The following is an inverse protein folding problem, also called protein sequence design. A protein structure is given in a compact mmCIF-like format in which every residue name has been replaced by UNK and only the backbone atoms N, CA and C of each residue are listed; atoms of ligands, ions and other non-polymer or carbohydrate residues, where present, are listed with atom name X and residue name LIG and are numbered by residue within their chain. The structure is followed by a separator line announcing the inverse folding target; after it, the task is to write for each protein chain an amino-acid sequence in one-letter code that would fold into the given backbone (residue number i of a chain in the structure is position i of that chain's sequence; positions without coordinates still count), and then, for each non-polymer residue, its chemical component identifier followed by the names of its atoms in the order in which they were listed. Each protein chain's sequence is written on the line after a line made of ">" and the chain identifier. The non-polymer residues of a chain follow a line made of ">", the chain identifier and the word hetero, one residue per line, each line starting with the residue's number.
data_IF_274395015436
#
_entry.id   IF_274395015436
#
_cell.length_a   1.000
_cell.length_b   1.000
_cell.length_c   1.000
_cell.angle_alpha   90.00
_cell.angle_beta   90.00
_cell.angle_gamma   90.00
#
_symmetry.space_group_name_H-M   'P 1'
#
loop_
_entity.id
_entity.type
_entity.pdbx_description
1 polymer ?
#
# COMPACT_ATOMS: atom_id res chain seq x y z
N UNK A 1 0.67 12.00 -16.06
CA UNK A 1 1.15 12.93 -15.24
C UNK A 1 1.83 12.21 -13.86
N UNK A 2 2.85 12.37 -13.58
CA UNK A 2 4.16 12.01 -12.83
C UNK A 2 3.61 11.93 -11.36
N UNK A 3 4.02 10.88 -10.49
CA UNK A 3 3.30 11.15 -9.02
C UNK A 3 4.39 12.15 -7.92
N UNK A 4 3.80 13.01 -7.29
CA UNK A 4 4.45 13.63 -6.77
C UNK A 4 4.82 15.38 -7.64
N UNK A 5 4.13 15.44 -9.20
CA UNK A 5 4.25 16.55 -9.88
C UNK A 5 2.92 17.54 -9.55
N UNK A 6 2.72 17.98 -8.36
CA UNK A 6 1.65 18.67 -8.10
C UNK A 6 1.12 19.81 -9.29
N UNK A 7 2.42 20.70 -9.92
CA UNK A 7 2.27 21.30 -11.28
C UNK A 7 1.81 20.69 -12.24
N UNK A 8 2.11 19.72 -12.61
CA UNK A 8 1.21 18.79 -13.85
C UNK A 8 0.14 18.93 -13.60
N UNK A 9 -0.63 18.60 -12.69
CA UNK A 9 -2.41 18.31 -11.85
C UNK A 9 -2.75 19.69 -11.92
N UNK A 10 -2.02 20.81 -11.44
CA UNK A 10 -2.62 22.03 -11.60
C UNK A 10 -2.70 22.92 -12.95
N UNK A 11 -1.63 22.67 -14.01
CA UNK A 11 -1.69 23.00 -15.04
C UNK A 11 -2.62 21.74 -16.29
N UNK A 12 -3.20 20.58 -15.77
CA UNK A 12 -3.70 20.10 -16.74
C UNK A 12 -5.37 20.53 -16.42
N UNK A 13 -5.22 20.92 -14.96
CA UNK A 13 -6.87 21.47 -14.66
C UNK A 13 -7.17 22.91 -15.00
N UNK A 14 -6.22 24.00 -15.02
CA UNK A 14 -5.81 24.89 -16.01
C UNK A 14 -6.17 25.10 -17.58
N UNK A 15 -5.91 24.00 -17.84
CA UNK A 15 -5.68 23.76 -19.83
C UNK A 15 -7.42 23.20 -19.51
N UNK A 16 -8.21 22.79 -18.51
CA UNK A 16 -9.43 22.09 -18.88
C UNK A 16 -10.77 23.22 -18.11
N UNK A 17 -10.89 24.42 -17.63
CA UNK A 17 -11.78 24.76 -17.04
C UNK A 17 -12.93 24.33 -16.75
N UNK A 18 -13.75 24.09 -16.26
CA UNK A 18 -14.97 23.74 -15.65
C UNK A 18 -15.26 22.16 -15.88
N UNK A 19 -14.34 21.10 -16.38
CA UNK A 19 -14.06 19.94 -17.52
C UNK A 19 -13.82 19.03 -16.83
N UNK A 20 -13.08 18.97 -15.91
CA UNK A 20 -12.73 18.18 -14.56
C UNK A 20 -13.51 17.94 -13.84
N UNK A 21 -14.14 16.55 -13.38
CA UNK A 21 -15.36 16.65 -12.44
C UNK A 21 -14.27 15.49 -11.30
N UNK A 22 -13.15 14.88 -11.31
CA UNK A 22 -13.05 14.46 -10.36
C UNK A 22 -11.24 14.28 -10.25
N UNK A 23 -10.59 14.07 -9.69
CA UNK A 23 -9.05 13.86 -9.16
C UNK A 23 -9.74 12.26 -8.32
N UNK A 24 -8.45 11.31 -8.71
CA UNK A 24 -8.51 10.01 -8.70
C UNK A 24 -7.16 9.75 -8.61
N UNK A 25 -6.68 9.10 -7.14
CA UNK A 25 -5.10 8.32 -6.97
C UNK A 25 -5.21 7.68 -5.64
N UNK A 26 -4.44 7.10 -5.86
CA UNK A 26 -3.92 6.41 -4.66
C UNK A 26 -3.25 6.78 -3.68
N UNK A 27 -3.41 6.86 -1.85
CA UNK A 27 -2.88 7.40 -0.98
C UNK A 27 -1.24 7.87 -1.14
N UNK A 28 -0.59 7.19 -1.85
CA UNK A 28 0.84 6.78 -2.32
C UNK A 28 1.10 6.03 -3.54
N UNK A 29 2.33 6.25 -4.03
CA UNK A 29 2.85 5.68 -4.76
C UNK A 29 2.91 3.92 -4.36
N UNK A 30 2.12 3.11 -5.15
CA UNK A 30 3.07 1.91 -4.59
C UNK A 30 2.75 0.93 -6.10
N UNK A 31 3.38 1.27 -7.10
CA UNK A 31 3.08 0.49 -8.26
C UNK A 31 4.03 -0.94 -8.22
N UNK A 32 4.10 -1.63 -9.74
CA UNK A 32 4.83 -2.69 -8.98
C UNK A 32 6.47 -2.44 -9.97
N UNK A 33 7.40 -3.41 -9.64
CA UNK A 33 8.45 -3.05 -10.21
C UNK A 33 9.88 -2.06 -10.19
N UNK A 34 8.95 -1.15 -9.33
CA UNK A 34 9.63 0.21 -9.17
C UNK A 34 9.29 0.43 -7.56
N UNK A 35 10.52 1.44 -7.13
CA UNK A 35 10.01 1.88 -5.50
C UNK A 35 8.85 2.61 -5.64
N UNK A 36 8.83 2.17 -4.07
CA UNK A 36 7.20 3.32 -4.14
C UNK A 36 7.77 4.53 -3.85
N UNK A 37 6.63 5.60 -3.42
CA UNK A 37 7.05 7.39 -3.42
C UNK A 37 5.82 7.43 -2.64
N UNK A 38 6.82 7.75 -1.36
CA UNK A 38 5.77 8.49 -0.05
C UNK A 38 4.90 9.92 -0.51
N UNK A 39 4.09 10.73 -0.46
CA UNK A 39 3.63 11.67 -1.17
C UNK A 39 4.68 13.30 -0.24
N UNK A 40 4.92 14.00 -1.04
CA UNK A 40 6.14 14.74 -0.92
C UNK A 40 5.02 15.77 0.05
N UNK A 41 6.06 16.83 1.09
CA UNK A 41 5.52 17.47 2.07
C UNK A 41 4.21 18.38 0.98
N UNK A 42 3.70 18.35 2.04
CA UNK A 42 2.39 19.34 1.23
C UNK A 42 1.11 19.07 0.29
N UNK A 43 1.97 17.83 0.02
CA UNK A 43 1.23 17.66 -1.45
C UNK A 43 -0.40 17.24 -1.66
N UNK A 44 -0.70 16.41 -0.47
CA UNK A 44 -2.60 16.79 -0.65
C UNK A 44 -2.98 17.81 -0.36
N UNK A 45 -2.17 18.84 0.58
CA UNK A 45 -3.25 19.42 1.20
C UNK A 45 -3.00 20.68 -0.02
N UNK A 46 -2.07 20.69 -0.86
CA UNK A 46 -2.50 21.35 -2.72
C UNK A 46 -3.26 20.95 -3.37
N UNK A 47 -3.45 19.65 -3.20
CA UNK A 47 -3.98 18.84 -4.26
C UNK A 47 -5.72 19.29 -3.64
N UNK A 48 -5.60 19.25 -2.30
CA UNK A 48 -6.85 18.97 -1.85
C UNK A 48 -7.72 20.65 -1.80
N UNK A 49 -6.47 21.56 -1.53
CA UNK A 49 -6.73 22.95 -1.97
C UNK A 49 -7.05 23.36 -3.31
N UNK A 50 -6.66 22.18 -4.52
CA UNK A 50 -7.05 22.79 -5.47
C UNK A 50 -8.47 22.14 -6.12
N UNK A 51 -8.31 21.28 -5.48
CA UNK A 51 -9.65 20.09 -5.56
C UNK A 51 -10.97 21.31 -5.31
N UNK A 52 -10.79 21.67 -4.19
CA UNK A 52 -12.10 22.50 -3.02
C UNK A 52 -11.98 24.01 -3.98
N UNK A 53 -11.47 24.53 -4.61
CA UNK A 53 -11.23 25.79 -5.39
C UNK A 53 -12.09 25.86 -6.44
N UNK A 54 -11.80 24.50 -7.80
CA UNK A 54 -12.18 24.30 -8.41
C UNK A 54 -13.78 23.78 -8.81
N UNK A 55 -14.24 23.34 -7.52
CA UNK A 55 -15.22 22.55 -7.59
C UNK A 55 -15.10 20.90 -8.14
N UNK A 56 -13.91 20.17 -7.61
CA UNK A 56 -13.17 19.12 -8.19
C UNK A 56 -13.62 18.15 -7.39
N UNK A 57 -14.30 16.89 -7.41
CA UNK A 57 -14.03 15.28 -6.37
C UNK A 57 -12.82 14.79 -6.21
N UNK A 58 -12.23 15.11 -4.97
CA UNK A 58 -11.08 14.23 -4.76
C UNK A 58 -11.32 12.84 -4.14
N UNK A 59 -11.39 11.79 -4.99
CA UNK A 59 -11.68 10.46 -4.67
C UNK A 59 -9.86 9.53 -4.50
N UNK A 60 -10.17 8.66 -3.54
CA UNK A 60 -9.12 8.40 -3.00
C UNK A 60 -9.28 6.92 -3.30
N UNK A 61 -8.46 6.54 -3.77
CA UNK A 61 -8.06 4.78 -4.15
C UNK A 61 -7.63 4.11 -2.88
N UNK A 62 -8.40 3.88 -2.17
CA UNK A 62 -7.75 2.89 -0.89
C UNK A 62 -7.85 1.97 -0.87
N UNK A 63 -8.19 1.31 -1.97
CA UNK A 63 -8.45 -0.49 -1.92
C UNK A 63 -7.58 -1.12 -1.70
N UNK A 64 -5.82 -1.06 -1.58
CA UNK A 64 -4.68 -1.37 -1.03
C UNK A 64 -4.26 -0.97 0.38
N UNK A 65 -4.51 0.67 0.43
CA UNK A 65 -3.73 0.90 2.05
C UNK A 65 -5.34 1.17 2.73
N UNK A 66 -6.04 0.65 2.99
CA UNK A 66 -7.29 0.90 3.58
C UNK A 66 -7.33 0.07 4.53
N UNK A 67 -7.04 0.35 6.17
CA UNK A 67 -7.29 -0.18 7.14
C UNK A 67 -5.45 -1.19 7.27
N UNK A 68 -4.60 -0.56 7.06
CA UNK A 68 -3.54 -1.25 6.64
C UNK A 68 -2.41 -0.02 7.77
N UNK A 69 -3.31 1.17 6.95
CA UNK A 69 -2.43 2.51 7.64
C UNK A 69 -3.19 3.14 8.56
N UNK A 70 -4.25 3.03 8.88
CA UNK A 70 -5.16 3.90 9.29
C UNK A 70 -6.68 3.10 9.24
N UNK A 71 -7.55 2.99 10.80
CA UNK A 71 -8.76 2.94 10.37
C UNK A 71 -9.75 3.38 9.96
N UNK A 72 -9.36 4.84 10.14
CA UNK A 72 -10.40 6.10 9.60
C UNK A 72 -10.12 6.17 7.73
N UNK A 73 -8.91 5.62 7.53
CA UNK A 73 -8.66 5.83 5.77
C UNK A 73 -7.35 6.55 5.65
N UNK A 74 -6.74 6.43 4.44
CA UNK A 74 -5.57 6.84 4.01
C UNK A 74 -5.36 8.27 4.22
N UNK A 75 -6.30 9.01 3.93
CA UNK A 75 -6.36 10.24 3.91
C UNK A 75 -6.36 11.14 5.61
N UNK A 76 -7.16 10.47 6.57
CA UNK A 76 -6.84 10.46 7.75
C UNK A 76 -5.56 10.36 7.92
N UNK A 77 -4.72 9.54 7.74
CA UNK A 77 -3.04 8.98 7.79
C UNK A 77 -2.25 9.75 7.13
N UNK A 78 -2.61 10.68 6.14
CA UNK A 78 -1.51 11.78 5.33
C UNK A 78 -2.63 13.12 5.98
N UNK A 79 -3.18 13.29 7.01
CA UNK A 79 -3.70 14.56 7.27
C UNK A 79 -4.80 15.44 6.18
N UNK A 80 -5.50 14.91 5.52
CA UNK A 80 -6.22 15.44 4.15
C UNK A 80 -8.22 15.16 4.75
N UNK A 81 -8.78 15.47 3.77
CA UNK A 81 -10.19 14.99 3.13
C UNK A 81 -10.58 14.42 1.76
N UNK A 82 -10.71 13.29 2.45
CA UNK A 82 -11.35 13.06 0.02
C UNK A 82 -12.74 13.39 0.48
N UNK A 83 -13.81 13.59 -0.80
CA UNK A 83 -14.53 13.79 -0.93
C UNK A 83 -15.22 12.06 -1.53
N UNK A 84 -14.35 11.09 -2.15
CA UNK A 84 -15.20 10.16 -1.73
C UNK A 84 -13.56 8.76 -1.73
N UNK A 85 -13.75 7.34 -0.98
CA UNK A 85 -12.99 6.50 -0.74
C UNK A 85 -13.36 5.32 -1.30
N UNK A 86 -12.47 4.48 -1.86
CA UNK A 86 -13.08 2.83 -2.40
C UNK A 86 -12.12 2.16 -1.78
N UNK A 87 -12.39 1.27 -1.14
CA UNK A 87 -12.35 0.19 -0.16
C UNK A 87 -12.59 -1.53 -0.55
N UNK A 88 -11.63 -1.86 -0.26
CA UNK A 88 -11.72 -3.13 -0.78
C UNK A 88 -10.69 -4.16 0.28
N UNK A 89 -10.12 -5.62 -0.70
CA UNK A 89 -9.14 -5.96 0.13
C UNK A 89 -9.46 -6.61 1.97
N UNK A 90 -8.70 -5.55 2.42
CA UNK A 90 -8.65 -6.16 4.29
C UNK A 90 -9.99 -5.69 4.78
N UNK A 91 -11.00 -5.09 4.13
CA UNK A 91 -12.42 -4.80 4.54
C UNK A 91 -12.84 -5.86 5.06
N UNK A 92 -12.54 -7.54 4.65
CA UNK A 92 -13.32 -8.39 4.97
C UNK A 92 -12.69 -9.86 5.41
N UNK A 93 -11.20 -9.32 5.22
CA UNK A 93 -10.47 -10.45 5.78
C UNK A 93 -10.69 -11.82 4.46
N UNK A 94 -10.40 -11.03 3.14
CA UNK A 94 -10.84 -12.42 2.37
C UNK A 94 -11.85 -12.66 1.58
N UNK A 95 -13.58 -12.24 2.42
CA UNK A 95 -14.16 -12.41 1.75
C UNK A 95 -14.67 -11.38 0.13
N UNK A 96 -15.59 -11.43 -0.50
CA UNK A 96 -15.71 -10.58 -2.02
C UNK A 96 -16.82 -9.48 -1.42
N UNK A 97 -16.23 -8.29 -0.59
CA UNK A 97 -17.07 -7.08 -0.67
C UNK A 97 -16.03 -5.98 -1.12
N UNK A 98 -16.48 -4.91 -1.72
CA UNK A 98 -15.67 -3.51 -1.77
C UNK A 98 -16.95 -2.45 -1.35
N UNK A 99 -16.44 -1.03 -0.85
CA UNK A 99 -17.32 -0.08 -0.72
C UNK A 99 -16.52 1.01 -1.22
N UNK A 100 -17.96 2.12 -1.80
CA UNK A 100 -17.68 3.62 -2.09
C UNK A 100 -18.08 4.78 -0.78
N UNK A 101 -17.24 5.06 0.27
CA UNK A 101 -17.86 5.82 0.74
C UNK A 101 -17.70 7.24 0.35
N UNK A 102 -18.28 7.93 0.45
CA UNK A 102 -18.50 9.45 -0.02
C UNK A 102 -19.11 10.76 1.36
N UNK A 103 -18.80 11.95 0.83
CA UNK A 103 -19.65 13.05 1.63
C UNK A 103 -20.85 13.02 1.64
N UNK A 104 -21.57 13.63 2.18
CA UNK A 104 -23.03 13.74 2.36
C UNK A 104 -23.56 14.49 1.08
N UNK A 105 -22.81 15.67 0.26
CA UNK A 105 -23.22 16.73 -0.33
C UNK A 105 -23.11 15.58 -1.95
N UNK A 106 -22.31 14.33 -2.24
CA UNK A 106 -22.66 13.38 -3.35
C UNK A 106 -23.67 12.72 -3.00
N UNK A 107 -24.61 12.52 -2.04
CA UNK A 107 -25.65 11.89 -2.02
C UNK A 107 -26.48 11.57 -2.98
N UNK A 108 -26.65 12.77 -3.56
CA UNK A 108 -27.90 12.81 -4.31
C UNK A 108 -27.01 12.03 -5.52
N UNK A 109 -26.11 12.70 -6.37
CA UNK A 109 -25.09 12.07 -7.36
C UNK A 109 -25.37 10.89 -7.03
N UNK A 110 -24.69 10.48 -6.11
CA UNK A 110 -24.55 8.82 -6.05
C UNK A 110 -25.58 7.92 -6.24
N UNK A 111 -26.98 8.65 -5.86
CA UNK A 111 -28.58 8.18 -5.99
C UNK A 111 -29.10 8.06 -6.91
N UNK A 112 -28.75 9.02 -7.94
CA UNK A 112 -29.27 9.42 -9.70
C UNK A 112 -28.45 8.17 -10.72
N UNK A 113 -27.05 7.73 -10.20
CA UNK A 113 -26.71 6.55 -10.85
C UNK A 113 -27.48 4.69 -10.66
N UNK A 114 -27.41 4.17 -11.24
CA UNK A 114 -28.24 3.04 -11.29
C UNK A 114 -27.03 1.97 -11.13
N UNK A 115 -26.63 1.47 -10.03
CA UNK A 115 -25.85 0.37 -9.90
C UNK A 115 -26.14 -0.86 -9.09
N UNK A 116 -25.71 -1.97 -9.66
CA UNK A 116 -26.32 -3.61 -9.08
C UNK A 116 -25.47 -4.26 -9.62
N UNK A 117 -25.53 -5.93 -8.81
CA UNK A 117 -24.69 -6.71 -8.97
C UNK A 117 -25.35 -7.78 -8.16
N UNK A 118 -25.55 -9.15 -8.74
CA UNK A 118 -26.41 -10.31 -8.17
C UNK A 118 -26.17 -10.91 -6.96
N UNK A 119 -24.42 -10.56 -6.55
CA UNK A 119 -23.72 -10.93 -5.31
C UNK A 119 -23.70 -9.68 -4.27
N UNK A 120 -24.11 -8.39 -5.08
CA UNK A 120 -23.21 -6.89 -4.26
C UNK A 120 -24.02 -6.72 -2.98
N UNK A 121 -25.43 -7.96 -2.25
CA UNK A 121 -26.37 -7.93 -1.22
C UNK A 121 -25.95 -9.34 -0.95
N UNK A 122 -25.08 -10.01 -0.87
CA UNK A 122 -24.96 -11.25 -0.25
C UNK A 122 -24.46 -10.82 0.89
N UNK A 123 -25.03 -11.46 1.98
CA UNK A 123 -24.92 -11.09 3.55
C UNK A 123 -23.50 -11.78 4.28
N UNK A 124 -22.90 -12.78 4.09
CA UNK A 124 -22.03 -13.35 4.34
C UNK A 124 -20.43 -12.49 4.19
N UNK A 125 -20.19 -11.79 3.00
CA UNK A 125 -19.10 -10.47 2.87
C UNK A 125 -19.48 -9.79 4.11
N UNK A 126 -20.77 -8.91 4.19
CA UNK A 126 -21.00 -8.13 5.00
C UNK A 126 -20.83 -8.75 6.87
N UNK A 127 -20.83 -9.65 7.17
CA UNK A 127 -20.77 -10.60 7.83
C UNK A 127 -19.57 -10.55 8.59
N UNK A 128 -18.95 -10.94 7.27
CA UNK A 128 -17.42 -10.71 7.54
C UNK A 128 -16.60 -9.52 7.90
N UNK A 129 -17.05 -8.70 7.28
CA UNK A 129 -16.16 -7.33 7.02
C UNK A 129 -16.41 -6.41 8.64
N UNK A 130 -17.78 -6.71 9.27
CA UNK A 130 -18.45 -5.90 10.23
C UNK A 130 -17.58 -6.97 11.21
N UNK A 131 -17.69 -8.37 11.41
CA UNK A 131 -16.48 -8.67 12.42
C UNK A 131 -15.01 -8.94 12.17
N UNK A 132 -14.07 -8.57 10.65
CA UNK A 132 -13.02 -8.29 10.44
C UNK A 132 -12.82 -6.35 11.18
N UNK A 133 -13.58 -5.28 10.96
CA UNK A 133 -13.50 -3.91 11.10
C UNK A 133 -13.77 -3.71 12.76
N UNK A 134 -14.50 -4.44 13.39
CA UNK A 134 -14.58 -4.39 14.75
C UNK A 134 -13.35 -4.67 15.32
N UNK A 135 -13.12 -6.29 15.29
CA UNK A 135 -11.68 -7.02 15.53
C UNK A 135 -10.27 -5.98 15.28
N UNK A 136 -9.95 -5.61 13.83
CA UNK A 136 -9.00 -4.72 13.62
C UNK A 136 -9.06 -3.17 14.41
N UNK A 137 -10.44 -2.84 14.97
CA UNK A 137 -10.47 -1.32 15.73
C UNK A 137 -10.03 -2.10 17.14
N UNK A 138 -10.71 -2.97 17.97
CA UNK A 138 -10.07 -3.63 19.35
C UNK A 138 -9.02 -4.00 19.07
N UNK A 139 -7.97 -4.53 18.08
CA UNK A 139 -6.59 -4.58 18.60
C UNK A 139 -5.55 -3.66 18.38
N UNK A 140 -5.68 -2.23 17.47
CA UNK A 140 -5.34 -1.68 17.01
C UNK A 140 -4.18 -2.23 15.75
N UNK A 141 -5.21 -2.65 14.65
CA UNK A 141 -4.25 -3.43 13.50
C UNK A 141 -3.40 -2.95 12.87
N UNK A 142 -4.07 -1.59 12.42
CA UNK A 142 -3.14 -0.78 11.49
C UNK A 142 -1.74 -0.08 12.35
N UNK A 143 -1.62 -0.35 13.42
CA UNK A 143 -0.58 0.21 14.37
C UNK A 143 0.24 -0.76 14.31
N UNK A 144 -0.21 -2.07 14.57
CA UNK A 144 0.15 -3.72 14.86
C UNK A 144 0.93 -3.88 13.89
N UNK A 145 0.66 -3.98 12.47
CA UNK A 145 1.09 -4.09 11.49
C UNK A 145 2.42 -3.10 10.97
N UNK A 146 1.99 -1.67 11.33
CA UNK A 146 3.15 -1.10 11.30
C UNK A 146 4.32 -1.38 11.45
N UNK A 147 4.19 -1.72 13.10
CA UNK A 147 5.24 -2.16 14.30
C UNK A 147 6.08 -3.01 14.03
N UNK A 148 5.52 -4.38 13.41
CA UNK A 148 6.03 -5.42 12.72
C UNK A 148 6.42 -5.26 11.40
N UNK A 149 6.14 -4.74 10.90
CA UNK A 149 6.35 -4.31 9.62
C UNK A 149 7.71 -3.29 8.98
N UNK A 150 7.65 -2.59 10.30
CA UNK A 150 9.12 -2.08 10.76
C UNK A 150 10.37 -2.87 11.23
N UNK A 151 9.75 -3.25 12.00
CA UNK A 151 10.93 -4.60 12.82
C UNK A 151 11.29 -5.77 11.00
N UNK A 152 10.42 -5.93 10.62
CA UNK A 152 10.85 -7.24 9.65
C UNK A 152 11.54 -6.56 8.53
N UNK A 153 11.37 -5.09 7.89
CA UNK A 153 12.21 -4.24 7.02
C UNK A 153 13.14 -3.69 7.44
N UNK A 154 13.48 -3.05 8.41
CA UNK A 154 14.71 -2.56 9.11
C UNK A 154 15.85 -4.25 9.38
N UNK A 155 15.41 -5.15 9.72
CA UNK A 155 16.35 -6.35 10.34
C UNK A 155 16.46 -6.70 8.87
N UNK A 156 15.74 -7.06 7.71
CA UNK A 156 16.27 -7.04 6.20
C UNK A 156 17.06 -6.91 5.88
N UNK A 157 17.21 -5.01 5.59
CA UNK A 157 18.25 -3.54 5.39
C UNK A 157 19.19 -4.20 6.80
N UNK A 158 19.20 -4.62 7.70
CA UNK A 158 20.50 -4.87 8.28
C UNK A 158 21.66 -5.82 7.90
N UNK A 159 20.36 -7.22 7.39
CA UNK A 159 20.95 -8.71 7.29
C UNK A 159 21.64 -8.36 5.83
N UNK A 160 21.26 -7.61 5.12
CA UNK A 160 21.63 -7.54 3.17
C UNK A 160 22.77 -6.82 3.27
N UNK A 161 22.81 -5.26 4.09
CA UNK A 161 23.96 -5.02 4.47
C UNK A 161 25.01 -5.72 4.51
N UNK A 162 25.27 -6.54 6.10
CA UNK A 162 25.60 -7.04 6.54
C UNK A 162 26.56 -8.39 5.62
N UNK A 163 25.75 -8.78 4.36
CA UNK A 163 26.26 -9.61 3.08
C UNK A 163 26.86 -8.87 2.29
N UNK A 164 26.53 -7.93 1.94
CA UNK A 164 27.17 -7.11 0.57
C UNK A 164 25.78 -6.62 0.06
N UNK A 165 24.92 -6.75 0.45
CA UNK A 165 23.77 -6.52 -0.04
C UNK A 165 22.92 -5.16 -0.34
N UNK A 166 22.37 -4.55 -1.14
CA UNK A 166 22.23 -2.81 -1.08
C UNK A 166 20.40 -3.38 -0.95
N UNK A 167 19.59 -3.33 0.16
CA UNK A 167 18.18 -3.60 0.05
C UNK A 167 17.47 -2.29 0.04
N UNK A 168 16.71 -1.76 -0.94
CA UNK A 168 15.91 -0.92 -1.34
C UNK A 168 14.60 -1.17 -0.67
N UNK A 169 14.13 -0.93 0.35
CA UNK A 169 12.69 -1.24 0.77
C UNK A 169 12.01 0.37 0.67
N UNK A 170 10.93 0.52 0.15
CA UNK A 170 10.02 2.10 0.35
C UNK A 170 8.42 1.78 0.47
N UNK A 171 8.04 2.52 0.72
CA UNK A 171 6.64 2.57 1.07
C UNK A 171 6.35 2.61 2.40
N UNK A 172 4.99 2.11 3.16
CA UNK A 172 4.86 2.15 3.99
C UNK A 172 4.67 0.44 4.23
N UNK A 173 5.47 0.56 6.01
CA UNK A 173 6.14 -0.65 6.53
C UNK A 173 5.12 -2.05 6.93
N UNK A 174 3.58 -1.42 6.50
CA UNK A 174 2.57 -2.42 6.62
C UNK A 174 2.29 -2.59 4.87
N UNK A 175 3.16 -1.95 4.51
CA UNK A 175 2.91 -2.54 2.68
C UNK A 175 4.23 -2.08 2.20
N UNK A 176 5.62 -2.80 2.40
CA UNK A 176 6.76 -2.08 1.36
C UNK A 176 6.47 -2.80 0.35
N UNK A 177 7.74 -1.83 -0.18
CA UNK A 177 8.36 -2.77 -1.70
C UNK A 177 9.39 -2.81 -1.46
N UNK A 178 10.36 -4.04 -2.00
CA UNK A 178 11.60 -4.12 -1.54
C UNK A 178 12.15 -4.68 -2.60
N UNK A 179 13.44 -4.55 -3.59
CA UNK A 179 14.77 -5.10 -4.02
C UNK A 179 15.77 -4.83 -4.11
N UNK A 180 16.84 -5.89 -4.21
CA UNK A 180 17.87 -5.67 -3.96
C UNK A 180 18.36 -4.43 -5.53
N UNK A 181 19.17 -3.94 -4.91
CA UNK A 181 19.69 -2.67 -5.61
C UNK A 181 21.04 -2.58 -5.91
N UNK A 182 21.88 -3.69 -5.93
CA UNK A 182 23.54 -3.87 -6.67
C UNK A 182 23.47 -3.74 -8.05
N UNK A 183 22.05 -4.03 -8.53
CA UNK A 183 21.94 -3.85 -10.37
C UNK A 183 20.17 -3.56 -10.28
N UNK A 184 20.22 -3.03 -11.53
CA UNK A 184 19.20 -2.66 -12.49
C UNK A 184 18.06 -3.61 -12.98
N UNK A 185 18.52 -4.96 -13.18
CA UNK A 185 17.51 -6.31 -13.45
C UNK A 185 16.73 -7.08 -13.32
N UNK A 186 16.38 -6.79 -11.55
CA UNK A 186 16.16 -7.29 -10.65
C UNK A 186 16.68 -9.19 -10.96
N UNK A 187 17.31 -9.57 -11.30
CA UNK A 187 18.14 -11.07 -11.64
C UNK A 187 18.38 -11.34 -9.97
N UNK A 188 19.60 -10.02 -9.45
CA UNK A 188 19.52 -10.68 -8.09
C UNK A 188 18.71 -10.53 -7.00
N UNK A 189 17.96 -9.61 -7.40
CA UNK A 189 16.70 -9.74 -6.02
C UNK A 189 15.61 -11.32 -6.31
N UNK A 190 15.88 -11.52 -7.46
CA UNK A 190 15.06 -12.40 -7.74
C UNK A 190 15.20 -13.99 -7.35
N UNK A 191 16.85 -14.14 -7.70
CA UNK A 191 17.35 -15.10 -7.34
C UNK A 191 17.75 -15.37 -5.69
N UNK A 192 17.58 -14.05 -5.01
CA UNK A 192 17.58 -14.22 -3.48
C UNK A 192 16.18 -14.33 -3.27
N UNK A 193 14.96 -14.00 -3.29
CA UNK A 193 13.28 -14.51 -3.25
C UNK A 193 13.30 -16.13 -3.44
N UNK A 194 14.00 -16.45 -4.33
CA UNK A 194 13.83 -17.87 -4.68
C UNK A 194 14.63 -18.78 -3.34
N UNK A 195 15.64 -18.36 -3.44
CA UNK A 195 16.60 -18.70 -1.66
C UNK A 195 15.65 -18.79 -0.59
N UNK A 196 14.97 -17.51 -0.42
CA UNK A 196 13.76 -17.63 0.71
C UNK A 196 12.39 -18.18 0.88
N UNK A 197 12.22 -18.69 -0.67
CA UNK A 197 11.45 -19.95 -0.72
C UNK A 197 11.43 -20.91 -0.53
N UNK A 198 12.12 -21.50 -1.17
CA UNK A 198 12.99 -22.81 -0.81
C UNK A 198 13.40 -22.86 0.71
N UNK A 199 13.29 -22.01 1.23
CA UNK A 199 13.71 -22.23 2.74
C UNK A 199 12.55 -22.09 3.77
N UNK A 200 11.25 -21.67 3.31
CA UNK A 200 9.80 -21.12 3.48
C UNK A 200 9.49 -19.82 4.10
N UNK A 201 9.99 -19.34 3.53
CA UNK A 201 9.94 -17.50 3.22
C UNK A 201 9.39 -16.96 1.91
N UNK A 202 7.90 -16.62 1.94
CA UNK A 202 7.50 -16.33 0.18
C UNK A 202 7.40 -14.82 0.77
N UNK A 203 8.38 -14.09 -0.67
CA UNK A 203 8.33 -12.68 -1.03
C UNK A 203 8.01 -12.99 -2.65
N UNK A 204 7.04 -11.84 -2.39
CA UNK A 204 6.73 -11.53 -4.01
C UNK A 204 8.31 -10.56 -4.71
N UNK A 205 8.66 -10.98 -5.67
CA UNK A 205 9.81 -10.41 -6.69
C UNK A 205 9.80 -9.01 -7.31
N UNK A 206 8.33 -8.55 -7.48
CA UNK A 206 7.64 -7.59 -8.45
C UNK A 206 6.85 -6.58 -7.73
N UNK A 207 6.20 -7.45 -6.49
CA UNK A 207 4.73 -6.37 -6.13
C UNK A 207 5.58 -6.17 -4.95
N UNK A 208 4.54 -5.29 -4.19
CA UNK A 208 4.63 -4.50 -2.66
C UNK A 208 4.27 -6.15 -2.29
N UNK A 209 4.68 -6.10 -0.88
CA UNK A 209 4.04 -7.29 -0.12
C UNK A 209 3.52 -6.72 1.40
N UNK A 210 2.66 -7.53 2.45
CA UNK A 210 1.69 -7.06 2.95
C UNK A 210 2.14 -8.00 4.28
N UNK A 211 2.21 -6.70 5.53
CA UNK A 211 1.91 -7.06 7.20
C UNK A 211 0.65 -7.67 7.01
N UNK A 212 0.10 -8.55 7.95
CA UNK A 212 -1.03 -9.64 8.54
C UNK A 212 -1.40 -9.36 10.05
N UNK A 213 -2.03 -9.38 10.85
CA UNK A 213 -2.49 -9.08 12.11
C UNK A 213 -2.16 -10.98 12.99
N UNK A 214 -1.99 -11.33 12.05
CA UNK A 214 -2.01 -12.84 12.80
C UNK A 214 -0.58 -13.14 12.68
N UNK A 215 0.79 -12.75 12.29
CA UNK A 215 1.88 -12.93 12.29
C UNK A 215 2.68 -12.67 13.62
N UNK A 216 4.05 -12.95 14.24
CA UNK A 216 4.12 -12.91 15.98
C UNK A 216 6.13 -12.16 15.75
N UNK A 217 6.30 -11.62 16.15
CA UNK A 217 7.34 -11.69 16.53
C UNK A 217 8.60 -12.60 16.05
N UNK A 218 8.02 -13.84 16.51
CA UNK A 218 8.66 -15.17 16.27
C UNK A 218 8.77 -15.34 14.48
N UNK A 219 7.45 -15.22 14.10
CA UNK A 219 7.67 -15.54 12.80
C UNK A 219 8.31 -14.09 11.83
N UNK A 220 8.78 -13.39 12.57
CA UNK A 220 9.77 -12.15 12.02
C UNK A 220 11.05 -12.42 11.59
N UNK A 221 11.68 -13.39 13.60
CA UNK A 221 12.70 -13.53 13.54
C UNK A 221 13.35 -14.88 12.24
N UNK A 222 12.10 -15.60 12.58
CA UNK A 222 12.53 -16.83 11.40
C UNK A 222 12.21 -16.96 10.06
N UNK A 223 11.77 -15.32 9.63
CA UNK A 223 11.94 -14.34 8.24
C UNK A 223 13.25 -14.47 7.98
N UNK A 224 13.94 -13.42 9.17
CA UNK A 224 15.64 -13.01 9.18
C UNK A 224 16.52 -13.97 9.26
N UNK A 225 16.10 -15.17 9.91
CA UNK A 225 17.13 -16.02 9.72
C UNK A 225 16.99 -16.82 8.12
N UNK A 226 15.73 -16.83 7.60
CA UNK A 226 15.83 -17.68 6.21
C UNK A 226 16.19 -16.64 5.57
N UNK A 227 16.48 -15.09 5.37
CA UNK A 227 17.03 -14.20 4.89
C UNK A 227 18.50 -14.15 5.17
N UNK A 228 19.49 -14.47 5.61
CA UNK A 228 20.52 -14.21 6.37
C UNK A 228 21.02 -15.57 5.52
N UNK A 229 20.22 -17.03 5.39
CA UNK A 229 20.49 -17.94 4.84
C UNK A 229 20.68 -17.89 2.96
N UNK A 230 19.70 -17.08 3.08
CA UNK A 230 19.32 -17.11 1.34
C UNK A 230 20.48 -15.92 1.07
N UNK A 231 21.07 -14.87 1.81
CA UNK A 231 22.34 -13.83 1.23
C UNK A 231 23.36 -14.79 1.26
N UNK A 232 23.67 -15.41 2.39
CA UNK A 232 25.05 -16.85 1.98
C UNK A 232 24.80 -17.27 0.78
N UNK A 233 23.73 -17.89 0.63
CA UNK A 233 23.68 -19.01 -0.88
C UNK A 233 23.59 -17.65 -1.94
N UNK A 234 23.78 -16.52 -2.09
CA UNK A 234 23.14 -15.60 -3.14
C UNK A 234 24.84 -15.01 -3.04
N UNK A 235 25.52 -15.01 -2.21
CA UNK A 235 27.02 -14.32 -2.53
C UNK A 235 28.01 -15.47 -2.88
N UNK A 236 27.70 -16.31 -2.46
CA UNK A 236 28.38 -18.17 -3.06
C UNK A 236 28.65 -17.96 -4.21
N UNK A 237 27.26 -17.65 -5.03
CA UNK A 237 27.02 -17.58 -6.72
C UNK A 237 27.92 -16.43 -6.97
N UNK A 238 27.81 -15.30 -6.85
CA UNK A 238 28.06 -13.94 -6.54
C UNK A 238 29.49 -13.27 -6.08
N UNK A 239 30.55 -13.59 -6.03
CA UNK A 239 31.64 -13.84 -5.17
C UNK A 239 32.33 -12.04 -5.62
N UNK A 240 31.76 -12.10 -6.39
CA UNK A 240 32.28 -10.23 -6.97
C UNK A 240 31.54 -8.98 -6.52
N UNK A 241 30.70 -9.83 -5.51
CA UNK A 241 29.53 -8.88 -4.82
C UNK A 241 29.90 -8.48 -3.45
N UNK A 242 31.21 -9.22 -3.19
CA UNK A 242 31.27 -9.60 -1.74
C UNK A 242 32.82 -8.63 -1.53
#
# INVERSE_FOLDING_TARGET
>A
MEWNKFEQIERAVAENPGRVACFIATPYHHPIFTDNAMPEKDYWQKVRKLCTDKGIVLAIDDVRCGFRLDMAGSDHYFGFKADLMCFCKALANGWNVSALCGIDALKDAASSVMYTGSYWLSAVPFAAAIACLTKLKRINGPEYMLNLGKKLTDGLRDIGRSHGFDLAISGAPSLWYMRIANDDSLMLHQEWVAECVRRGAFFANHHNLFINCAMTEEDIKYTHEIADDAFKAVKKRHPELG
#
